data_IF_058161395579
#
_entry.id   IF_058161395579
#
_cell.length_a   1.000
_cell.length_b   1.000
_cell.length_c   1.000
_cell.angle_alpha   90.00
_cell.angle_beta   90.00
_cell.angle_gamma   90.00
#
_symmetry.space_group_name_H-M   'P 1'
#
loop_
_entity.id
_entity.type
_entity.pdbx_description
1 polymer ?
#
# COMPACT_ATOMS: atom_id res chain seq x y z
N UNK A 1 -4.22 1.27 2.00
CA UNK A 1 -4.52 1.45 1.01
C UNK A 1 -5.95 1.57 0.71
N UNK A 2 -6.89 2.61 0.00
CA UNK A 2 -8.11 2.61 0.09
C UNK A 2 -8.81 2.67 -1.15
N UNK A 3 -9.25 1.75 -2.10
CA UNK A 3 -9.77 1.73 -3.05
C UNK A 3 -11.68 1.68 -3.07
N UNK A 4 -12.14 3.16 -3.46
CA UNK A 4 -13.47 3.68 -3.09
C UNK A 4 -14.65 3.60 -4.61
N UNK A 5 -15.46 3.11 -3.99
CA UNK A 5 -16.53 2.81 -4.99
C UNK A 5 -16.67 4.49 -5.63
N UNK A 6 -17.31 4.62 -7.17
CA UNK A 6 -18.03 5.61 -7.32
C UNK A 6 -19.43 6.22 -6.62
N UNK A 7 -19.31 7.34 -5.69
CA UNK A 7 -20.62 7.75 -4.87
C UNK A 7 -20.14 8.45 -3.62
N UNK A 8 -21.15 9.06 -2.76
CA UNK A 8 -21.06 10.12 -1.52
C UNK A 8 -19.78 9.91 -1.41
N UNK A 9 -18.58 9.19 -1.07
CA UNK A 9 -17.59 8.88 -0.61
C UNK A 9 -16.69 9.49 -1.35
N UNK A 10 -17.14 8.75 -2.64
CA UNK A 10 -15.48 9.42 -3.65
C UNK A 10 -15.68 10.53 -3.84
N UNK A 11 -17.13 11.48 -4.21
CA UNK A 11 -17.13 12.56 -4.44
C UNK A 11 -16.76 13.82 -3.14
N UNK A 12 -16.82 13.27 -2.14
CA UNK A 12 -16.33 13.64 -0.89
C UNK A 12 -14.98 13.52 -0.21
N UNK A 13 -14.32 12.79 -0.85
CA UNK A 13 -12.98 11.87 -0.90
C UNK A 13 -11.65 12.89 -2.11
N UNK A 14 -12.49 12.77 -3.62
CA UNK A 14 -11.55 12.75 -4.57
C UNK A 14 -12.24 14.41 -5.54
N UNK A 15 -13.21 15.06 -4.92
CA UNK A 15 -13.73 16.13 -5.64
C UNK A 15 -12.33 17.21 -5.83
N UNK A 16 -11.96 17.18 -7.07
CA UNK A 16 -10.36 18.38 -6.99
C UNK A 16 -11.02 19.70 -7.25
N UNK A 17 -10.09 20.89 -6.69
CA UNK A 17 -8.76 20.50 -6.19
C UNK A 17 -8.95 19.90 -4.41
N UNK A 18 -10.05 20.01 -3.57
CA UNK A 18 -9.98 19.44 -2.48
C UNK A 18 -9.85 18.03 -2.38
N UNK A 19 -9.39 17.47 -1.23
CA UNK A 19 -9.20 16.28 -0.59
C UNK A 19 -9.23 15.96 0.48
N UNK A 20 -10.26 15.15 1.18
CA UNK A 20 -10.17 15.03 2.71
C UNK A 20 -9.00 14.41 3.17
N UNK A 21 -8.12 14.09 2.23
CA UNK A 21 -7.08 12.38 2.80
C UNK A 21 -5.61 14.11 3.78
N UNK A 22 -5.38 13.51 4.40
CA UNK A 22 -4.22 13.68 4.95
C UNK A 22 -3.04 12.87 5.49
N UNK A 23 -2.10 13.26 5.70
CA UNK A 23 -0.56 12.51 6.35
C UNK A 23 -0.60 12.62 8.09
N UNK A 24 -0.01 11.96 8.35
CA UNK A 24 0.78 12.02 9.83
C UNK A 24 1.93 12.81 9.76
N UNK A 25 2.53 12.93 11.18
CA UNK A 25 3.71 13.68 10.88
C UNK A 25 5.23 13.30 10.87
N UNK A 26 4.87 12.04 10.54
CA UNK A 26 5.79 11.58 9.25
C UNK A 26 5.81 11.08 8.01
N UNK A 27 4.37 11.61 7.51
CA UNK A 27 4.30 12.19 5.98
C UNK A 27 3.34 10.61 5.67
N UNK A 28 3.14 9.56 6.13
CA UNK A 28 1.89 8.77 5.91
C UNK A 28 0.88 8.87 5.94
N UNK A 29 0.39 8.48 5.18
CA UNK A 29 -0.84 8.76 4.98
C UNK A 29 -1.87 7.68 3.70
N UNK A 30 -3.31 8.29 3.67
CA UNK A 30 -4.14 7.17 2.88
C UNK A 30 -3.65 7.02 1.87
N UNK A 31 -3.20 6.07 0.91
CA UNK A 31 -2.68 5.96 -0.65
C UNK A 31 -4.48 5.71 -1.12
N UNK A 32 -5.29 6.23 -1.70
CA UNK A 32 -6.89 6.37 -1.73
C UNK A 32 -6.64 6.64 -3.71
N UNK A 33 -7.39 5.91 -4.15
CA UNK A 33 -8.06 6.19 -5.57
C UNK A 33 -9.62 5.26 -5.78
N UNK A 34 -10.07 5.88 -6.68
CA UNK A 34 -11.75 5.38 -6.90
C UNK A 34 -11.75 5.29 -8.56
N UNK A 35 -11.84 3.94 -8.74
CA UNK A 35 -11.99 3.48 -10.13
C UNK A 35 -13.61 3.82 -10.71
N UNK A 36 -14.24 2.74 -10.74
CA UNK A 36 -15.74 3.00 -11.51
C UNK A 36 -16.62 2.38 -10.00
N UNK A 37 -17.81 2.45 -10.23
CA UNK A 37 -19.25 2.30 -9.21
C UNK A 37 -18.98 0.75 -9.06
N UNK A 38 -19.03 -0.30 -10.06
CA UNK A 38 -18.80 -1.92 -9.91
C UNK A 38 -18.08 -2.75 -9.91
N UNK A 39 -16.93 -1.91 -9.62
CA UNK A 39 -15.27 -3.01 -9.76
C UNK A 39 -14.32 -2.58 -8.17
N UNK A 40 -15.49 -1.86 -7.71
CA UNK A 40 -14.54 -1.40 -6.08
C UNK A 40 -13.97 -2.63 -5.76
N UNK A 41 -14.62 -4.15 -5.61
CA UNK A 41 -14.36 -5.33 -4.68
C UNK A 41 -13.33 -5.53 -5.23
N UNK A 42 -13.25 -5.94 -6.68
CA UNK A 42 -12.03 -6.02 -7.89
C UNK A 42 -10.58 -5.18 -8.15
N UNK A 43 -11.01 -4.03 -8.11
CA UNK A 43 -10.09 -3.07 -7.68
C UNK A 43 -9.39 -3.14 -6.77
N UNK A 44 -9.65 -2.96 -5.31
CA UNK A 44 -9.02 -3.64 -3.88
C UNK A 44 -8.62 -4.63 -3.75
N UNK A 45 -9.09 -5.88 -4.28
CA UNK A 45 -8.59 -6.79 -4.25
C UNK A 45 -6.91 -6.87 -5.57
N UNK A 46 -6.88 -6.18 -6.65
CA UNK A 46 -5.76 -5.50 -7.04
C UNK A 46 -4.91 -4.89 -6.37
N UNK A 47 -4.91 -4.08 -5.25
CA UNK A 47 -3.91 -3.63 -4.50
C UNK A 47 -3.61 -4.61 -3.87
N UNK A 48 -4.06 -5.67 -3.29
CA UNK A 48 -3.67 -6.63 -2.29
C UNK A 48 -2.85 -7.38 -2.94
N UNK A 49 -3.31 -7.96 -4.16
CA UNK A 49 -2.36 -8.58 -5.01
C UNK A 49 -1.28 -8.02 -5.47
N UNK A 50 -1.03 -6.71 -5.89
CA UNK A 50 0.06 -6.60 -6.04
C UNK A 50 0.98 -6.17 -4.78
N UNK A 51 0.52 -5.97 -3.68
CA UNK A 51 0.94 -5.44 -2.37
C UNK A 51 1.90 -6.77 -1.94
N UNK A 52 0.93 -8.05 -2.12
CA UNK A 52 1.82 -9.01 -1.81
C UNK A 52 2.67 -9.67 -2.48
N UNK A 53 2.90 -9.34 -4.10
CA UNK A 53 3.91 -9.32 -4.82
C UNK A 53 4.81 -8.85 -4.32
N UNK A 54 4.64 -7.39 -3.67
CA UNK A 54 5.82 -6.86 -3.61
C UNK A 54 6.89 -7.03 -2.44
N UNK A 55 6.13 -7.55 -1.37
CA UNK A 55 6.49 -8.24 -0.43
C UNK A 55 7.30 -9.64 -0.44
N UNK A 56 6.70 -10.31 -1.60
CA UNK A 56 7.48 -11.43 -1.89
C UNK A 56 8.87 -11.48 -2.79
N UNK A 57 8.55 -10.17 -3.66
CA UNK A 57 9.51 -9.64 -3.73
C UNK A 57 10.74 -9.01 -3.20
N UNK A 58 10.76 -7.82 -2.89
CA UNK A 58 11.07 -7.68 -1.36
C UNK A 58 12.06 -8.54 -0.51
N UNK A 59 11.25 -9.28 0.07
CA UNK A 59 11.99 -10.44 1.05
C UNK A 59 12.89 -11.44 0.30
N UNK A 60 12.34 -11.74 -1.42
CA UNK A 60 13.70 -12.16 -2.15
C UNK A 60 14.89 -11.80 -2.36
N UNK A 61 14.49 -10.14 -2.74
CA UNK A 61 15.67 -9.34 -2.87
C UNK A 61 16.77 -9.58 -1.72
N UNK A 62 15.76 -9.25 -0.38
CA UNK A 62 16.90 -8.71 0.41
C UNK A 62 17.62 -10.03 0.90
N UNK A 63 17.19 -11.30 0.80
CA UNK A 63 17.64 -12.67 0.94
C UNK A 63 18.84 -12.57 -0.37
N UNK A 64 18.70 -12.51 -1.28
CA UNK A 64 19.75 -12.50 -2.74
C UNK A 64 20.86 -11.67 -2.11
N UNK A 65 20.55 -10.33 -1.50
CA UNK A 65 21.41 -9.40 -0.81
C UNK A 65 22.37 -9.70 0.45
N UNK A 66 21.65 -10.63 0.69
CA UNK A 66 21.73 -11.10 2.82
C UNK A 66 23.86 -10.89 2.66
N UNK A 67 24.35 -11.08 2.04
CA UNK A 67 25.81 -11.24 1.58
C UNK A 67 26.63 -9.96 1.86
N UNK A 68 25.70 -8.67 1.29
CA UNK A 68 26.41 -7.74 0.61
C UNK A 68 25.96 -6.16 2.07
N UNK A 69 24.69 -6.87 2.55
CA UNK A 69 23.77 -5.83 4.04
C UNK A 69 24.22 -6.66 4.70
N UNK A 70 24.50 -8.04 5.38
CA UNK A 70 24.63 -7.94 6.46
C UNK A 70 23.26 -9.19 7.13
N UNK A 71 23.71 -10.64 7.38
CA UNK A 71 22.49 -11.06 7.67
C UNK A 71 21.82 -10.72 8.75
N UNK A 72 22.47 -10.16 10.26
CA UNK A 72 21.81 -9.62 11.12
C UNK A 72 20.79 -8.64 10.85
N UNK A 73 21.05 -7.77 9.99
CA UNK A 73 20.16 -6.89 9.59
C UNK A 73 18.92 -6.98 8.66
N UNK A 74 19.37 -8.52 7.96
CA UNK A 74 18.12 -8.96 6.79
C UNK A 74 17.49 -9.62 7.48
N UNK A 75 17.87 -10.14 8.93
CA UNK A 75 16.98 -11.02 9.87
C UNK A 75 15.76 -10.31 10.68
N UNK A 76 16.42 -9.04 10.92
CA UNK A 76 15.77 -8.33 11.60
C UNK A 76 14.66 -7.48 10.70
N UNK A 77 14.62 -6.91 9.24
CA UNK A 77 13.70 -6.85 8.66
C UNK A 77 12.92 -7.65 8.07
N UNK A 78 13.10 -9.15 7.78
CA UNK A 78 12.01 -9.97 7.41
C UNK A 78 11.26 -10.65 8.68
N UNK A 79 11.94 -10.80 10.20
CA UNK A 79 11.20 -10.91 10.89
C UNK A 79 10.12 -9.83 12.24
N UNK A 80 10.83 -8.06 11.64
CA UNK A 80 9.80 -7.18 11.93
C UNK A 80 8.43 -7.78 11.87
N UNK A 81 7.94 -7.18 13.05
CA UNK A 81 6.91 -7.07 13.12
C UNK A 81 5.55 -6.24 12.08
N UNK A 82 5.07 -6.54 11.51
CA UNK A 82 4.15 -5.87 10.38
C UNK A 82 2.99 -5.07 10.50
N UNK A 83 2.32 -5.37 11.75
CA UNK A 83 1.24 -4.84 12.18
C UNK A 83 1.23 -3.18 12.25
#
# INVERSE_FOLDING_TARGET
>A
MVANATGCSSIYGGNLPTTPWTTDADGRGPAWSNSLFEDNAEFGLGFRLATDQHVALARRRLSELREAIGPGLVDQILDARQD
#
